data_IF_610724490591
#
_entry.id   IF_610724490591
#
_cell.length_a   1.000
_cell.length_b   1.000
_cell.length_c   1.000
_cell.angle_alpha   90.00
_cell.angle_beta   90.00
_cell.angle_gamma   90.00
#
_symmetry.space_group_name_H-M   'P 1'
#
loop_
_entity.id
_entity.type
_entity.pdbx_description
1 polymer ?
#
# COMPACT_ATOMS: atom_id res chain seq x y z
N UNK A 1 11.56 -22.74 3.21
CA UNK A 1 10.03 -22.10 3.18
C UNK A 1 9.51 -22.13 4.43
N UNK A 2 8.46 -21.83 4.71
CA UNK A 2 7.52 -22.13 5.74
C UNK A 2 6.92 -23.43 5.98
N UNK A 3 7.26 -24.42 6.92
CA UNK A 3 6.51 -25.60 7.09
C UNK A 3 4.44 -25.04 6.70
N UNK A 4 4.44 -25.85 5.37
CA UNK A 4 2.72 -25.74 4.95
C UNK A 4 1.61 -26.17 6.31
N UNK A 5 2.46 -26.88 7.09
CA UNK A 5 1.38 -27.57 8.31
C UNK A 5 1.36 -26.72 9.51
N UNK A 6 2.15 -25.70 9.28
CA UNK A 6 2.54 -24.73 10.46
C UNK A 6 1.41 -23.50 9.91
N UNK A 7 0.15 -23.84 9.87
CA UNK A 7 -0.84 -22.99 9.39
C UNK A 7 -1.08 -21.71 10.23
N UNK A 8 -0.16 -20.49 10.53
CA UNK A 8 -0.27 -19.22 11.20
C UNK A 8 -1.18 -18.62 10.07
N UNK A 9 -2.14 -17.68 11.00
CA UNK A 9 -3.10 -16.65 10.27
C UNK A 9 -2.89 -16.36 8.71
N UNK A 10 -1.48 -15.57 8.58
CA UNK A 10 -1.15 -15.60 7.37
C UNK A 10 -0.83 -16.54 6.44
N UNK A 11 -0.52 -17.38 6.90
CA UNK A 11 -0.64 -18.92 5.57
C UNK A 11 -1.47 -19.13 5.32
N UNK A 12 -2.82 -18.83 6.40
CA UNK A 12 -4.10 -19.64 5.86
C UNK A 12 -5.16 -18.67 4.78
N UNK A 13 -4.58 -17.52 5.12
CA UNK A 13 -4.97 -16.54 4.52
C UNK A 13 -4.26 -16.36 2.42
N UNK A 14 -2.97 -16.54 2.38
CA UNK A 14 -2.51 -17.23 1.21
C UNK A 14 -3.01 -18.13 1.19
N UNK A 15 -2.99 -19.52 1.67
CA UNK A 15 -3.91 -20.99 1.03
C UNK A 15 -5.26 -20.31 0.45
N UNK A 16 -5.97 -19.47 1.26
CA UNK A 16 -7.34 -19.13 0.73
C UNK A 16 -7.19 -18.17 -0.34
N UNK A 17 -5.98 -17.39 -0.56
CA UNK A 17 -5.91 -16.72 -1.95
C UNK A 17 -5.06 -17.51 -3.31
N UNK A 18 -4.25 -18.26 -2.64
CA UNK A 18 -3.99 -19.50 -3.57
C UNK A 18 -5.19 -20.57 -4.49
N UNK A 19 -6.18 -20.51 -3.94
CA UNK A 19 -7.39 -21.51 -4.01
C UNK A 19 -8.30 -20.21 -5.08
N UNK A 20 -8.73 -19.28 -4.64
CA UNK A 20 -9.57 -18.62 -5.47
C UNK A 20 -8.64 -17.99 -6.82
N UNK A 21 -7.30 -18.21 -6.88
CA UNK A 21 -6.77 -17.65 -8.17
C UNK A 21 -6.89 -18.99 -9.19
N UNK A 22 -6.79 -20.32 -8.56
CA UNK A 22 -7.08 -21.58 -9.46
C UNK A 22 -8.44 -21.41 -10.13
N UNK A 23 -9.52 -21.31 -9.08
CA UNK A 23 -10.94 -20.83 -9.26
C UNK A 23 -11.28 -19.91 -10.15
N UNK A 24 -10.21 -18.70 -10.29
CA UNK A 24 -10.31 -17.30 -11.51
C UNK A 24 -9.37 -17.81 -12.73
N UNK A 25 -8.51 -18.75 -12.64
CA UNK A 25 -8.11 -18.97 -13.24
C UNK A 25 -9.00 -20.14 -14.44
N UNK A 26 -9.49 -21.24 -13.72
CA UNK A 26 -10.62 -21.87 -13.97
C UNK A 26 -11.84 -21.36 -15.17
N UNK A 27 -12.38 -20.75 -14.38
CA UNK A 27 -13.32 -19.64 -14.69
C UNK A 27 -13.06 -18.58 -15.88
N UNK A 28 -11.94 -18.58 -15.93
CA UNK A 28 -11.56 -17.63 -17.01
C UNK A 28 -11.17 -18.39 -18.22
N UNK A 29 -10.47 -19.66 -18.02
CA UNK A 29 -10.56 -20.58 -19.43
C UNK A 29 -11.91 -21.30 -20.02
N UNK A 30 -12.77 -21.17 -18.60
CA UNK A 30 -14.06 -21.55 -19.34
C UNK A 30 -14.83 -20.45 -20.02
N UNK A 31 -14.49 -19.08 -19.30
CA UNK A 31 -14.65 -17.97 -20.88
C UNK A 31 -14.50 -18.26 -21.98
N UNK A 32 -12.88 -17.82 -22.18
CA UNK A 32 -12.16 -18.06 -23.32
C UNK A 32 -13.07 -18.98 -24.22
N UNK A 33 -13.30 -20.24 -23.54
CA UNK A 33 -13.46 -21.14 -24.37
C UNK A 33 -15.39 -21.47 -25.16
N UNK A 34 -15.45 -20.86 -23.99
CA UNK A 34 -17.72 -20.34 -24.39
C UNK A 34 -17.50 -19.03 -25.73
N UNK A 35 -16.53 -17.98 -24.92
CA UNK A 35 -15.86 -16.71 -26.68
C UNK A 35 -15.66 -17.59 -27.97
N UNK A 36 -15.07 -18.46 -27.57
CA UNK A 36 -14.40 -18.92 -29.35
C UNK A 36 -15.81 -20.05 -29.95
N UNK A 37 -16.54 -21.12 -29.02
CA UNK A 37 -17.44 -21.16 -29.15
C UNK A 37 -18.50 -20.27 -29.61
N UNK A 38 -18.78 -19.22 -29.21
CA UNK A 38 -19.83 -18.36 -29.67
C UNK A 38 -19.40 -17.64 -30.94
N UNK A 39 -18.48 -17.37 -30.76
CA UNK A 39 -17.82 -16.80 -32.31
C UNK A 39 -18.20 -17.95 -33.45
N UNK A 40 -17.45 -18.97 -33.09
CA UNK A 40 -17.36 -20.40 -34.04
C UNK A 40 -18.61 -20.94 -34.70
N UNK A 41 -20.01 -20.89 -33.66
CA UNK A 41 -21.28 -21.67 -33.95
C UNK A 41 -21.77 -20.66 -34.96
N UNK A 42 -22.64 -20.93 -35.87
CA UNK A 42 -23.75 -21.07 -36.86
C UNK A 42 -25.31 -21.21 -36.02
N UNK A 43 -24.73 -21.95 -35.70
CA UNK A 43 -26.38 -22.58 -34.97
C UNK A 43 -27.00 -21.61 -33.92
N UNK A 44 -28.04 -20.77 -33.95
CA UNK A 44 -28.83 -19.90 -33.35
C UNK A 44 -29.43 -20.83 -32.01
N UNK A 45 -29.81 -21.75 -32.04
CA UNK A 45 -29.98 -21.99 -30.46
C UNK A 45 -28.47 -22.03 -29.74
N UNK A 46 -27.78 -23.22 -29.99
CA UNK A 46 -26.47 -22.84 -29.99
C UNK A 46 -25.68 -21.49 -29.37
N UNK A 47 -25.96 -20.83 -30.34
CA UNK A 47 -25.01 -19.45 -29.19
C UNK A 47 -26.38 -19.06 -28.42
N UNK A 48 -27.14 -18.82 -28.26
CA UNK A 48 -28.39 -18.47 -27.43
C UNK A 48 -27.81 -19.15 -25.57
N UNK A 49 -27.98 -20.31 -25.98
CA UNK A 49 -27.12 -21.79 -25.18
C UNK A 49 -25.63 -20.82 -24.45
N UNK A 50 -24.84 -20.52 -25.41
CA UNK A 50 -23.40 -20.24 -25.43
C UNK A 50 -23.02 -18.95 -24.53
N UNK A 51 -24.25 -17.77 -25.16
CA UNK A 51 -24.36 -16.44 -24.41
C UNK A 51 -25.19 -16.68 -22.90
N UNK A 52 -26.04 -18.05 -22.28
CA UNK A 52 -26.28 -17.49 -21.08
C UNK A 52 -25.15 -18.40 -20.33
N UNK A 53 -24.63 -19.17 -21.20
CA UNK A 53 -23.23 -19.71 -20.18
C UNK A 53 -22.17 -18.69 -19.92
N UNK A 54 -22.10 -17.76 -21.13
CA UNK A 54 -21.23 -16.37 -20.76
C UNK A 54 -21.45 -15.73 -19.90
N UNK A 55 -22.82 -15.64 -19.62
CA UNK A 55 -22.95 -14.83 -18.27
C UNK A 55 -23.02 -15.24 -17.17
N UNK A 56 -23.01 -16.59 -16.97
CA UNK A 56 -22.92 -17.14 -16.00
C UNK A 56 -21.33 -17.36 -15.83
N UNK A 57 -20.37 -17.84 -16.47
CA UNK A 57 -19.44 -17.37 -16.42
C UNK A 57 -18.48 -15.99 -15.92
N UNK A 58 -18.88 -14.91 -16.46
CA UNK A 58 -18.95 -13.77 -15.93
C UNK A 58 -19.58 -13.48 -14.63
N UNK A 59 -20.92 -13.55 -14.49
CA UNK A 59 -21.46 -13.03 -12.64
C UNK A 59 -19.98 -14.06 -11.99
N UNK A 60 -19.70 -15.64 -11.94
CA UNK A 60 -18.64 -16.51 -11.10
C UNK A 60 -17.23 -15.35 -11.42
N UNK A 61 -16.50 -15.12 -12.31
CA UNK A 61 -15.83 -14.40 -12.09
C UNK A 61 -15.72 -13.43 -11.33
N UNK A 62 -16.71 -12.42 -11.67
CA UNK A 62 -16.94 -11.03 -10.43
C UNK A 62 -17.23 -11.21 -9.30
N UNK A 63 -17.78 -12.56 -8.99
CA UNK A 63 -18.06 -13.10 -7.16
C UNK A 63 -16.14 -13.42 -6.58
N UNK A 64 -15.41 -14.12 -7.29
CA UNK A 64 -14.30 -14.22 -7.31
C UNK A 64 -13.23 -13.93 -7.10
N UNK A 65 -13.36 -12.44 -7.97
CA UNK A 65 -12.61 -10.96 -7.84
C UNK A 65 -12.81 -10.48 -6.57
N UNK A 66 -14.23 -10.20 -6.47
CA UNK A 66 -14.45 -9.76 -5.12
C UNK A 66 -14.43 -10.52 -4.00
N UNK A 67 -14.51 -11.92 -3.74
CA UNK A 67 -13.71 -12.41 -2.59
C UNK A 67 -12.20 -12.59 -2.44
N UNK A 68 -11.52 -12.73 -3.55
CA UNK A 68 -9.79 -11.86 -3.55
C UNK A 68 -9.97 -10.40 -3.41
N UNK A 69 -10.56 -9.61 -3.33
CA UNK A 69 -9.99 -8.15 -3.38
C UNK A 69 -10.87 -7.63 -1.46
N UNK A 70 -11.70 -8.67 -1.54
CA UNK A 70 -11.80 -8.80 0.44
C UNK A 70 -10.45 -8.77 1.06
N UNK A 71 -9.99 -10.19 0.20
CA UNK A 71 -9.03 -10.64 1.67
C UNK A 71 -7.52 -9.73 1.24
N UNK A 72 -7.55 -9.08 -0.05
CA UNK A 72 -6.30 -7.89 -0.48
C UNK A 72 -6.54 -6.67 0.61
N UNK A 73 -7.89 -6.71 0.67
CA UNK A 73 -8.40 -5.33 1.92
C UNK A 73 -8.11 -5.79 3.01
N UNK A 74 -7.54 -7.03 3.48
CA UNK A 74 -7.35 -7.59 4.86
C UNK A 74 -5.95 -7.21 5.57
N UNK A 75 -6.08 -5.80 5.77
CA UNK A 75 -4.51 -5.17 6.43
C UNK A 75 -4.47 -5.78 7.46
N UNK A 76 -5.29 -5.75 8.67
CA UNK A 76 -5.29 -6.53 10.08
C UNK A 76 -4.24 -7.30 10.47
N UNK A 77 -4.21 -8.53 9.24
CA UNK A 77 -3.54 -9.29 9.18
C UNK A 77 -2.07 -9.01 9.47
N UNK A 78 -1.57 -7.72 9.18
CA UNK A 78 -0.24 -7.91 9.21
C UNK A 78 0.02 -6.80 10.03
N UNK A 79 -0.59 -5.96 10.86
CA UNK A 79 -0.35 -4.70 11.56
C UNK A 79 0.14 -5.54 13.06
N UNK A 80 1.24 -4.90 13.55
CA UNK A 80 1.59 -5.45 15.10
C UNK A 80 0.50 -5.94 15.86
N UNK A 81 1.04 -6.37 17.14
CA UNK A 81 -0.27 -7.17 18.10
C UNK A 81 -0.22 -5.69 18.98
N UNK A 82 -0.14 -4.93 18.67
CA UNK A 82 0.18 -3.47 20.04
C UNK A 82 -1.24 -3.43 20.39
N UNK A 83 -1.73 -3.29 21.75
CA UNK A 83 -3.43 -2.99 21.94
C UNK A 83 -3.73 -1.47 21.54
N UNK A 84 -2.57 -0.64 21.47
CA UNK A 84 -2.70 0.66 20.92
C UNK A 84 -3.88 0.55 19.83
N UNK A 85 -4.43 1.41 19.60
CA UNK A 85 -5.30 2.10 18.29
C UNK A 85 -3.86 2.82 17.57
N UNK A 86 -3.64 2.19 16.32
CA UNK A 86 -2.44 2.68 15.39
C UNK A 86 -3.51 3.11 14.16
N UNK A 87 -3.10 3.74 13.43
CA UNK A 87 -3.39 4.05 11.61
C UNK A 87 -2.77 2.95 11.71
N UNK A 88 -4.08 2.33 10.48
CA UNK A 88 -3.42 1.23 9.38
C UNK A 88 -2.83 1.33 8.28
N UNK A 89 -1.63 0.20 8.21
CA UNK A 89 -0.66 0.69 7.02
C UNK A 89 -1.11 -0.48 5.33
N UNK A 90 -0.86 -0.23 4.57
CA UNK A 90 -1.45 -1.16 3.39
C UNK A 90 -0.21 -1.86 3.33
N UNK A 91 -0.16 -3.19 3.37
CA UNK A 91 0.40 -4.28 2.64
C UNK A 91 0.38 -5.31 1.53
N UNK A 92 1.42 -5.11 0.86
CA UNK A 92 0.96 -5.92 -0.47
C UNK A 92 1.22 -7.52 -0.14
N UNK A 93 0.17 -8.21 -0.67
CA UNK A 93 0.07 -9.46 -1.24
C UNK A 93 1.50 -10.05 -1.52
N UNK A 94 1.83 -11.43 -1.40
CA UNK A 94 2.73 -11.91 -2.81
C UNK A 94 2.11 -12.49 -3.62
N UNK A 95 3.06 -12.16 -5.03
CA UNK A 95 2.46 -13.05 -5.84
C UNK A 95 2.98 -14.65 -5.58
N UNK A 96 2.11 -15.58 -6.35
CA UNK A 96 2.03 -17.06 -6.26
C UNK A 96 2.67 -17.63 -7.71
N UNK A 97 2.90 -18.69 -7.68
CA UNK A 97 3.77 -19.66 -9.08
C UNK A 97 3.85 -21.11 -8.89
N UNK A 98 3.47 -21.00 -9.67
CA UNK A 98 3.43 -22.85 -9.77
C UNK A 98 4.57 -23.73 -9.33
N UNK A 99 4.91 -24.72 -9.49
CA UNK A 99 6.09 -25.94 -9.60
C UNK A 99 6.62 -25.73 -11.54
N UNK A 100 7.79 -26.22 -11.62
CA UNK A 100 8.42 -25.78 -12.87
C UNK A 100 9.36 -27.28 -12.53
N UNK A 101 9.92 -28.04 -13.39
CA UNK A 101 10.61 -28.88 -13.51
C UNK A 101 11.66 -28.50 -14.31
N UNK A 102 13.31 -28.29 -13.80
CA UNK A 102 13.96 -28.13 -14.94
C UNK A 102 15.38 -29.21 -15.28
N UNK A 103 14.73 -30.17 -14.28
CA UNK A 103 15.63 -31.83 -14.61
C UNK A 103 15.96 -31.71 -15.90
N UNK A 104 14.32 -32.45 -16.41
CA UNK A 104 15.18 -33.17 -18.04
C UNK A 104 15.18 -31.96 -18.91
N UNK A 105 14.96 -30.55 -18.68
CA UNK A 105 15.22 -29.67 -19.72
C UNK A 105 16.67 -28.97 -19.53
N UNK A 106 16.99 -29.01 -18.72
CA UNK A 106 18.67 -28.62 -18.21
C UNK A 106 19.59 -29.82 -18.65
N UNK A 107 18.84 -30.34 -18.33
CA UNK A 107 19.77 -32.55 -18.82
C UNK A 107 20.31 -32.29 -20.41
N UNK A 108 19.01 -32.34 -20.99
CA UNK A 108 18.72 -32.00 -22.36
C UNK A 108 19.50 -30.87 -23.04
N UNK A 109 19.82 -29.97 -22.38
CA UNK A 109 20.61 -29.10 -22.96
C UNK A 109 22.21 -28.92 -22.24
N UNK A 110 22.60 -29.68 -21.69
CA UNK A 110 23.79 -30.00 -21.24
C UNK A 110 24.69 -30.61 -21.96
N UNK A 111 23.26 -32.33 -22.27
CA UNK A 111 24.21 -32.69 -23.06
C UNK A 111 24.32 -32.52 -24.38
N UNK A 112 23.23 -32.00 -25.24
CA UNK A 112 22.98 -31.03 -26.77
C UNK A 112 24.03 -30.35 -26.45
N UNK A 113 23.63 -28.91 -25.89
CA UNK A 113 25.36 -27.77 -26.15
C UNK A 113 26.47 -27.73 -25.31
N UNK A 114 26.88 -28.58 -24.37
CA UNK A 114 28.16 -29.13 -24.09
C UNK A 114 28.20 -30.32 -24.13
N UNK A 115 27.97 -30.97 -25.04
CA UNK A 115 28.14 -31.93 -24.81
C UNK A 115 29.01 -32.74 -23.83
N UNK A 116 28.13 -32.94 -22.96
CA UNK A 116 29.01 -33.50 -21.14
C UNK A 116 27.63 -34.39 -20.70
N UNK A 117 27.84 -35.35 -19.74
CA UNK A 117 27.56 -36.23 -19.28
C UNK A 117 26.66 -35.50 -18.11
N UNK A 118 25.30 -34.87 -18.37
CA UNK A 118 24.36 -34.18 -17.25
C UNK A 118 23.97 -34.98 -15.89
N UNK A 119 24.45 -36.26 -15.51
CA UNK A 119 24.05 -37.09 -14.68
C UNK A 119 25.04 -36.10 -13.59
N UNK A 120 26.15 -35.81 -13.82
CA UNK A 120 27.16 -35.37 -13.25
C UNK A 120 26.74 -34.31 -12.37
N UNK A 121 25.42 -33.17 -12.84
CA UNK A 121 25.14 -31.79 -12.77
C UNK A 121 23.47 -32.19 -11.79
N UNK A 122 23.06 -33.37 -11.33
CA UNK A 122 21.83 -33.85 -10.73
C UNK A 122 21.58 -32.85 -9.25
N UNK A 123 23.16 -33.26 -8.87
CA UNK A 123 22.71 -32.30 -7.46
C UNK A 123 22.60 -30.41 -7.13
N UNK A 124 23.00 -30.23 -8.15
CA UNK A 124 23.23 -28.74 -8.75
C UNK A 124 21.67 -28.23 -9.36
N UNK A 125 21.30 -29.36 -10.20
CA UNK A 125 19.70 -28.82 -10.78
C UNK A 125 18.90 -29.08 -9.42
N UNK A 126 19.16 -30.23 -8.75
CA UNK A 126 17.97 -30.00 -7.58
C UNK A 126 18.45 -29.46 -6.30
N UNK A 127 19.71 -28.79 -6.15
CA UNK A 127 19.32 -27.46 -5.26
C UNK A 127 18.80 -26.23 -5.99
N UNK A 128 18.92 -26.61 -6.79
CA UNK A 128 18.29 -25.29 -7.97
C UNK A 128 16.59 -24.90 -7.67
N UNK A 129 16.00 -26.18 -7.70
CA UNK A 129 15.05 -26.90 -7.79
C UNK A 129 14.87 -26.52 -6.48
N UNK A 130 15.23 -27.18 -5.43
CA UNK A 130 14.54 -26.68 -4.22
C UNK A 130 14.62 -25.86 -3.54
N UNK A 131 15.90 -24.43 -4.17
CA UNK A 131 15.65 -23.33 -3.84
C UNK A 131 14.50 -22.39 -4.24
N UNK A 132 14.67 -23.17 -5.29
CA UNK A 132 12.97 -22.10 -6.62
C UNK A 132 11.30 -22.85 -5.26
N UNK A 133 11.53 -24.22 -5.07
CA UNK A 133 10.31 -24.64 -4.61
C UNK A 133 10.27 -24.02 -2.35
N UNK A 134 11.30 -23.91 -2.45
CA UNK A 134 11.39 -22.80 -0.86
C UNK A 134 10.83 -21.67 -0.90
N UNK A 135 11.15 -20.88 -2.42
CA UNK A 135 10.64 -19.75 -2.22
C UNK A 135 9.45 -19.04 -2.92
N UNK A 136 9.03 -20.35 -3.10
CA UNK A 136 6.98 -20.25 -3.06
C UNK A 136 6.26 -20.16 -1.91
N UNK A 137 6.87 -20.35 -0.80
CA UNK A 137 5.82 -20.40 0.44
C UNK A 137 7.64 -19.45 1.58
N UNK A 138 8.10 -18.22 0.90
CA UNK A 138 9.00 -17.96 1.94
C UNK A 138 8.28 -17.21 3.24
N UNK A 139 9.27 -17.09 4.28
CA UNK A 139 8.88 -16.60 5.81
C UNK A 139 8.86 -15.13 5.68
N UNK A 140 8.16 -14.34 6.57
CA UNK A 140 7.63 -13.15 6.63
C UNK A 140 8.80 -12.05 7.27
N UNK A 141 9.89 -12.34 6.88
CA UNK A 141 10.93 -12.00 7.77
C UNK A 141 12.17 -11.57 6.96
N UNK A 142 12.95 -11.13 7.98
CA UNK A 142 14.44 -11.44 7.03
C UNK A 142 15.12 -12.46 5.96
N UNK A 143 14.74 -13.82 6.88
CA UNK A 143 15.37 -14.90 6.33
C UNK A 143 14.76 -15.28 4.90
N UNK A 144 13.29 -15.40 5.26
CA UNK A 144 12.44 -15.02 3.50
C UNK A 144 12.93 -13.82 2.37
N UNK A 145 13.30 -12.96 2.74
CA UNK A 145 13.78 -12.12 1.88
C UNK A 145 15.20 -12.44 1.14
N UNK A 146 16.09 -13.05 2.18
CA UNK A 146 17.57 -13.95 2.01
C UNK A 146 17.22 -14.80 1.21
N UNK A 147 16.24 -15.36 1.36
CA UNK A 147 15.70 -16.93 0.37
C UNK A 147 15.75 -16.47 -1.12
N UNK A 148 14.50 -15.51 -1.17
CA UNK A 148 14.01 -14.56 -2.22
C UNK A 148 15.48 -14.19 -2.95
N UNK A 149 16.27 -13.68 -2.08
CA UNK A 149 17.44 -12.97 -3.19
C UNK A 149 18.58 -14.10 -3.68
N UNK A 150 18.71 -14.96 -2.55
CA UNK A 150 19.45 -16.21 -3.11
C UNK A 150 19.09 -16.54 -4.62
N UNK A 151 17.84 -16.75 -4.47
CA UNK A 151 17.34 -17.43 -6.00
C UNK A 151 17.15 -16.59 -7.30
N UNK A 152 17.12 -15.02 -6.77
CA UNK A 152 17.40 -14.28 -7.96
C UNK A 152 18.61 -14.39 -8.21
N UNK A 153 20.05 -14.12 -7.37
CA UNK A 153 20.96 -14.48 -7.55
C UNK A 153 21.39 -15.82 -8.29
N UNK A 154 20.97 -16.94 -7.93
CA UNK A 154 20.73 -17.65 -9.23
C UNK A 154 20.46 -17.78 -10.48
N UNK A 155 19.23 -17.12 -10.73
CA UNK A 155 18.67 -17.17 -12.41
C UNK A 155 19.30 -16.01 -12.91
N UNK A 156 20.58 -15.42 -12.33
CA UNK A 156 21.78 -14.68 -12.80
C UNK A 156 22.48 -15.74 -14.02
N UNK A 157 22.75 -16.58 -12.73
CA UNK A 157 24.01 -17.49 -13.72
C UNK A 157 23.25 -18.61 -14.43
N UNK A 158 21.45 -18.74 -14.27
CA UNK A 158 20.43 -20.14 -14.90
C UNK A 158 20.44 -19.53 -16.31
N UNK A 159 20.48 -17.82 -16.38
CA UNK A 159 19.88 -17.19 -17.48
C UNK A 159 20.74 -17.64 -18.62
N UNK A 160 22.12 -17.04 -18.36
CA UNK A 160 23.51 -17.00 -19.27
C UNK A 160 23.92 -18.04 -19.27
N UNK A 161 23.88 -19.33 -18.75
CA UNK A 161 24.01 -20.60 -19.67
C UNK A 161 22.92 -21.57 -20.38
N UNK A 162 21.70 -21.59 -19.50
CA UNK A 162 20.29 -22.36 -20.20
C UNK A 162 19.51 -21.53 -21.16
N UNK A 163 19.76 -19.85 -21.06
CA UNK A 163 18.58 -19.34 -21.87
C UNK A 163 19.04 -18.66 -22.66
N UNK A 164 19.53 -19.12 -24.27
CA UNK A 164 20.41 -18.39 -25.08
C UNK A 164 19.21 -17.70 -25.51
N UNK A 165 19.27 -16.78 -26.40
CA UNK A 165 18.34 -15.78 -27.41
C UNK A 165 17.98 -16.82 -28.73
N UNK A 166 18.11 -17.97 -28.89
CA UNK A 166 17.76 -18.05 -30.06
C UNK A 166 17.60 -20.22 -30.31
N UNK A 167 17.45 -20.62 -28.46
CA UNK A 167 17.23 -21.51 -28.25
C UNK A 167 15.95 -21.65 -27.14
N UNK A 168 14.67 -22.51 -27.41
CA UNK A 168 13.86 -22.75 -26.51
C UNK A 168 14.04 -23.62 -25.59
N UNK A 169 14.34 -23.64 -24.24
CA UNK A 169 14.15 -24.92 -23.11
C UNK A 169 12.60 -25.68 -23.18
N UNK A 170 11.66 -24.49 -23.50
CA UNK A 170 10.16 -25.43 -23.14
C UNK A 170 9.78 -25.24 -21.46
N UNK A 171 10.45 -24.17 -21.02
CA UNK A 171 10.28 -23.99 -19.78
C UNK A 171 9.29 -22.83 -20.13
N UNK A 172 8.37 -22.39 -19.41
CA UNK A 172 7.59 -21.02 -19.01
C UNK A 172 7.40 -21.17 -17.60
N UNK A 173 7.33 -19.73 -16.92
CA UNK A 173 7.07 -19.04 -15.88
C UNK A 173 6.14 -18.84 -15.60
N UNK A 174 4.88 -19.36 -14.83
CA UNK A 174 3.97 -19.11 -14.83
C UNK A 174 3.65 -18.41 -13.41
N UNK A 175 3.09 -16.79 -13.12
CA UNK A 175 3.03 -15.90 -11.86
C UNK A 175 1.57 -15.89 -12.15
N UNK A 176 0.72 -15.85 -10.88
CA UNK A 176 -0.42 -15.11 -10.79
C UNK A 176 -0.27 -13.46 -10.09
N UNK A 177 -0.63 -12.78 -10.68
CA UNK A 177 -1.07 -11.21 -10.46
C UNK A 177 -1.19 -11.10 -8.28
N UNK A 178 -0.53 -10.39 -7.77
CA UNK A 178 -0.95 -10.18 -6.52
C UNK A 178 -2.53 -9.47 -6.22
N UNK A 179 -2.84 -8.73 -7.16
CA UNK A 179 -3.50 -7.36 -6.95
C UNK A 179 -5.27 -8.49 -7.69
N UNK A 180 -5.17 -8.90 -8.99
CA UNK A 180 -6.03 -9.37 -9.37
C UNK A 180 -6.33 -10.82 -10.22
N UNK A 181 -5.19 -11.90 -9.46
CA UNK A 181 -5.12 -12.91 -9.49
C UNK A 181 -5.34 -13.69 -10.69
N UNK A 182 -5.30 -13.34 -11.72
CA UNK A 182 -4.96 -13.15 -13.05
C UNK A 182 -3.69 -14.05 -13.35
N UNK A 183 -3.48 -15.19 -14.09
CA UNK A 183 -2.12 -15.77 -14.04
C UNK A 183 -1.61 -15.18 -15.69
N UNK A 184 -0.16 -15.21 -15.50
CA UNK A 184 0.33 -14.41 -16.36
C UNK A 184 1.42 -15.45 -16.88
N UNK A 185 1.87 -15.75 -17.90
CA UNK A 185 3.26 -16.94 -18.37
C UNK A 185 3.83 -16.41 -19.51
N UNK A 186 5.27 -16.63 -19.34
CA UNK A 186 6.20 -15.95 -20.06
C UNK A 186 7.40 -17.08 -20.25
N UNK A 187 7.79 -17.00 -20.93
CA UNK A 187 9.35 -17.64 -21.31
C UNK A 187 10.87 -17.23 -20.77
N UNK A 188 10.81 -15.85 -20.87
CA UNK A 188 11.92 -14.63 -20.24
C UNK A 188 12.07 -15.05 -18.59
N UNK A 189 13.49 -15.30 -18.28
CA UNK A 189 14.16 -15.39 -17.16
C UNK A 189 13.63 -13.61 -16.34
N UNK A 190 13.89 -12.65 -17.15
CA UNK A 190 13.59 -11.63 -17.01
C UNK A 190 12.15 -11.36 -15.65
N UNK A 191 10.88 -12.14 -16.54
CA UNK A 191 9.86 -11.98 -15.75
C UNK A 191 10.02 -12.91 -14.58
N UNK A 192 10.27 -13.86 -14.48
CA UNK A 192 10.40 -14.93 -12.80
C UNK A 192 11.41 -13.72 -12.42
N UNK A 193 12.61 -12.99 -12.64
CA UNK A 193 13.49 -11.87 -11.74
C UNK A 193 12.82 -10.97 -11.17
N UNK A 194 11.24 -10.36 -11.93
CA UNK A 194 10.43 -8.86 -11.77
C UNK A 194 9.53 -9.53 -10.62
N UNK A 195 8.70 -11.11 -10.77
CA UNK A 195 8.27 -11.63 -9.74
C UNK A 195 8.70 -11.74 -8.27
N UNK A 196 10.18 -12.54 -8.61
CA UNK A 196 11.05 -12.54 -7.06
C UNK A 196 11.47 -11.14 -6.26
N UNK A 197 11.54 -10.28 -7.18
CA UNK A 197 11.81 -9.25 -6.74
C UNK A 197 10.51 -8.27 -6.19
N UNK A 198 8.88 -8.44 -6.64
CA UNK A 198 8.03 -8.19 -6.72
C UNK A 198 7.59 -8.75 -5.01
N UNK A 199 7.87 -10.03 -4.86
CA UNK A 199 8.03 -10.38 -4.00
C UNK A 199 8.35 -10.29 -2.34
N UNK A 200 10.13 -9.91 -2.52
CA UNK A 200 10.55 -9.71 -1.95
C UNK A 200 10.13 -7.58 -1.29
N UNK A 201 10.29 -7.03 -2.05
CA UNK A 201 9.54 -5.85 -1.84
C UNK A 201 7.83 -5.97 -0.88
N UNK A 202 7.02 -6.60 -1.38
CA UNK A 202 5.50 -7.07 -0.32
C UNK A 202 6.18 -7.85 1.08
N UNK A 203 7.04 -8.36 1.10
CA UNK A 203 7.39 -8.82 2.66
C UNK A 203 8.00 -7.91 3.62
N UNK A 204 8.99 -7.18 2.40
CA UNK A 204 9.14 -5.83 3.08
C UNK A 204 8.13 -4.34 3.59
N UNK A 205 7.25 -4.52 2.92
CA UNK A 205 5.84 -3.80 3.25
C UNK A 205 5.14 -4.55 4.43
N UNK A 206 5.03 -5.77 4.64
CA UNK A 206 4.42 -6.58 5.63
C UNK A 206 5.49 -6.48 7.02
N UNK A 207 6.81 -6.47 6.74
CA UNK A 207 7.31 -6.26 7.96
C UNK A 207 7.24 -4.94 8.85
N UNK A 208 7.44 -4.18 7.43
CA UNK A 208 7.29 -2.42 8.29
C UNK A 208 6.12 -2.10 8.62
N UNK A 209 4.64 -2.75 7.87
CA UNK A 209 3.42 -2.75 8.90
C UNK A 209 3.04 -3.90 9.83
N UNK A 210 3.71 -4.63 10.55
CA UNK A 210 3.96 -5.22 11.68
C UNK A 210 5.42 -4.60 12.85
N UNK A 211 5.82 -3.88 12.65
CA UNK A 211 6.77 -3.02 13.90
C UNK A 211 5.66 -2.18 14.51
N UNK A 212 6.03 -1.81 15.77
CA UNK A 212 5.42 -1.31 16.85
C UNK A 212 5.84 -0.03 16.39
N UNK A 213 5.42 1.22 16.52
CA UNK A 213 4.75 2.56 15.87
C UNK A 213 5.02 3.50 17.31
N UNK A 214 4.66 2.38 18.81
CA UNK A 214 4.81 3.58 19.93
C UNK A 214 5.99 3.50 20.50
N UNK A 215 7.32 2.77 19.31
CA UNK A 215 9.00 2.56 20.08
C UNK A 215 9.63 3.27 18.62
N UNK A 216 10.69 4.43 19.27
CA UNK A 216 11.34 4.96 17.82
C UNK A 216 12.22 4.24 17.23
N UNK A 217 12.57 3.07 17.85
CA UNK A 217 13.18 1.26 17.12
C UNK A 217 12.13 1.14 16.07
N UNK A 218 11.09 0.80 16.85
CA UNK A 218 10.27 0.15 15.71
C UNK A 218 9.55 1.01 14.65
N UNK A 219 9.58 2.04 14.79
CA UNK A 219 9.50 3.43 13.72
C UNK A 219 10.97 3.45 12.90
N UNK A 220 11.78 3.54 13.01
CA UNK A 220 13.04 3.38 12.49
C UNK A 220 12.75 2.01 11.78
N UNK A 221 12.54 0.97 11.94
CA UNK A 221 12.66 -0.05 11.45
C UNK A 221 11.10 -0.18 10.10
N UNK A 222 10.17 0.53 10.82
CA UNK A 222 9.19 0.56 9.52
C UNK A 222 9.69 2.03 8.00
N UNK A 223 10.04 2.65 8.51
CA UNK A 223 10.92 3.48 7.75
C UNK A 223 11.71 2.78 6.97
N UNK A 224 13.08 1.92 7.27
CA UNK A 224 13.56 1.14 7.04
C UNK A 224 13.03 0.08 5.72
N UNK A 225 12.16 -0.29 6.61
CA UNK A 225 11.03 -1.43 5.85
C UNK A 225 10.43 -0.66 4.18
N UNK A 226 9.65 -0.07 4.50
CA UNK A 226 8.59 0.94 3.58
C UNK A 226 10.10 1.55 2.19
N UNK A 227 11.07 2.19 2.67
CA UNK A 227 12.05 2.95 1.90
C UNK A 227 12.62 0.89 1.05
N UNK A 228 12.69 0.31 1.80
CA UNK A 228 13.26 -0.59 0.88
C UNK A 228 12.43 -1.26 0.02
N UNK A 229 11.46 -1.36 -0.24
CA UNK A 229 10.01 -1.88 -0.48
C UNK A 229 9.75 -0.74 -1.53
N UNK A 230 9.91 0.55 -1.36
CA UNK A 230 9.42 1.72 -2.43
C UNK A 230 11.00 1.51 -3.12
N UNK A 231 12.44 1.30 -2.77
CA UNK A 231 12.81 1.72 -3.80
C UNK A 231 13.10 -0.01 -4.97
N UNK A 232 12.99 -1.42 -4.09
CA UNK A 232 12.41 -2.70 -4.76
C UNK A 232 11.53 -1.99 -6.12
N UNK A 233 10.45 -1.54 -5.96
CA UNK A 233 9.60 -1.43 -7.06
C UNK A 233 9.90 -0.39 -7.93
N UNK A 234 10.53 0.64 -7.54
CA UNK A 234 11.21 1.03 -8.43
C UNK A 234 12.25 1.04 -9.56
N UNK A 235 13.06 0.00 -8.58
CA UNK A 235 13.61 -0.83 -9.36
C UNK A 235 12.96 -1.78 -10.79
N UNK A 236 12.37 -2.00 -10.17
CA UNK A 236 11.26 -2.99 -11.03
C UNK A 236 10.94 -2.26 -12.36
N UNK A 237 10.38 -1.11 -11.99
CA UNK A 237 9.46 -0.04 -12.79
C UNK A 237 10.46 0.14 -13.86
N UNK A 238 12.02 0.65 -13.04
CA UNK A 238 12.84 1.03 -14.42
C UNK A 238 13.45 0.21 -15.50
N UNK A 239 13.76 -1.21 -14.56
CA UNK A 239 14.63 -2.19 -15.39
C UNK A 239 13.51 -3.34 -16.12
N UNK A 240 12.30 -3.62 -15.77
CA UNK A 240 11.74 -4.55 -16.22
C UNK A 240 10.32 -3.49 -17.29
N UNK A 241 10.79 -3.30 -18.11
CA UNK A 241 9.41 -2.48 -18.53
C UNK A 241 7.89 -2.53 -19.86
N UNK A 242 8.33 -4.01 -20.02
CA UNK A 242 7.19 -4.95 -20.62
C UNK A 242 6.66 -6.26 -20.02
N UNK A 243 6.37 -6.01 -18.70
CA UNK A 243 5.81 -6.93 -18.46
C UNK A 243 4.57 -7.30 -18.62
N UNK A 244 3.68 -8.85 -18.83
CA UNK A 244 2.57 -9.32 -18.87
C UNK A 244 1.36 -9.49 -17.70
N UNK A 245 2.08 -8.79 -16.51
CA UNK A 245 1.03 -8.74 -15.24
C UNK A 245 0.79 -7.33 -14.89
N UNK A 246 -0.73 -7.09 -14.83
CA UNK A 246 -0.99 -5.63 -14.28
C UNK A 246 -0.26 -5.17 -13.14
N UNK A 247 0.26 -5.97 -12.13
CA UNK A 247 0.78 -5.73 -10.80
C UNK A 247 2.50 -5.23 -11.13
N UNK A 248 2.50 -5.70 -12.21
CA UNK A 248 4.24 -5.36 -12.77
C UNK A 248 3.97 -4.19 -13.88
N UNK A 249 2.79 -3.52 -13.77
CA UNK A 249 2.59 -2.09 -15.09
C UNK A 249 3.13 -1.02 -14.43
N UNK A 250 3.62 -0.23 -15.29
CA UNK A 250 4.10 0.87 -14.98
C UNK A 250 3.22 1.82 -14.26
N UNK A 251 1.94 2.45 -14.35
CA UNK A 251 1.35 2.90 -13.70
C UNK A 251 1.20 2.22 -12.09
N UNK A 252 0.56 1.37 -11.81
CA UNK A 252 1.01 0.40 -10.80
C UNK A 252 1.76 0.57 -10.19
N UNK A 253 2.95 0.33 -10.58
CA UNK A 253 4.82 0.44 -9.90
C UNK A 253 4.59 1.77 -9.19
N UNK A 254 4.48 2.78 -9.82
CA UNK A 254 4.41 4.01 -9.64
C UNK A 254 3.31 4.22 -8.43
N UNK A 255 2.41 3.79 -8.42
CA UNK A 255 1.42 4.24 -7.30
C UNK A 255 1.67 3.80 -6.18
N UNK A 256 2.72 1.98 -6.56
CA UNK A 256 2.92 1.62 -5.07
C UNK A 256 3.66 1.96 -4.51
N UNK A 257 4.71 2.68 -5.30
CA UNK A 257 6.20 3.74 -4.80
C UNK A 257 5.57 4.45 -3.78
N UNK A 258 5.08 5.74 -4.64
CA UNK A 258 4.26 7.22 -3.94
C UNK A 258 3.78 6.56 -2.72
N UNK A 259 2.88 5.28 -2.40
CA UNK A 259 2.19 4.64 -1.77
C UNK A 259 3.08 4.57 -0.45
N UNK A 260 3.92 3.66 -0.82
CA UNK A 260 5.27 3.87 0.21
C UNK A 260 5.95 4.45 0.79
N UNK A 261 6.18 5.27 -0.04
CA UNK A 261 7.01 6.97 0.33
C UNK A 261 6.16 7.19 1.49
N UNK A 262 4.63 7.62 1.25
CA UNK A 262 3.93 8.20 2.25
C UNK A 262 3.83 7.38 3.50
N UNK A 263 3.62 6.51 3.73
CA UNK A 263 3.92 5.20 4.73
C UNK A 263 5.11 5.34 5.13
N UNK A 264 6.08 5.51 4.66
CA UNK A 264 7.72 6.03 5.56
C UNK A 264 7.76 7.19 5.84
N UNK A 265 6.91 8.39 5.59
CA UNK A 265 6.75 9.61 6.22
C UNK A 265 6.02 9.72 7.26
N UNK A 266 4.78 9.01 7.30
CA UNK A 266 3.70 9.04 8.17
C UNK A 266 4.69 8.33 9.32
N UNK A 267 5.66 7.14 9.44
CA UNK A 267 6.12 7.06 10.54
C UNK A 267 7.37 8.08 11.10
N UNK A 268 7.65 8.48 10.39
CA UNK A 268 8.62 9.70 10.43
C UNK A 268 7.82 10.88 11.56
N UNK A 269 7.17 11.42 10.93
CA UNK A 269 5.59 11.74 11.13
C UNK A 269 5.63 11.98 12.64
N UNK A 270 5.52 10.31 13.19
CA UNK A 270 5.05 9.78 14.36
C UNK A 270 5.98 9.60 15.27
N UNK A 271 7.26 9.11 14.45
CA UNK A 271 8.31 9.85 15.54
C UNK A 271 9.22 10.87 16.01
N UNK A 272 8.88 12.23 15.26
CA UNK A 272 8.72 13.38 15.64
C UNK A 272 7.84 14.13 16.67
N UNK A 273 6.43 13.32 16.64
CA UNK A 273 5.82 13.45 17.33
C UNK A 273 6.21 13.10 19.27
N UNK A 274 6.57 11.11 18.29
CA UNK A 274 7.22 10.64 20.17
C UNK A 274 8.32 11.33 20.78
N UNK A 275 8.87 11.63 20.11
CA UNK A 275 10.72 12.49 20.31
C UNK A 275 10.16 13.94 21.50
N UNK A 276 8.95 13.97 20.98
CA UNK A 276 8.43 16.15 21.41
C UNK A 276 7.41 15.67 22.48
N UNK A 277 7.09 14.61 23.12
CA UNK A 277 5.61 14.53 24.04
C UNK A 277 6.46 15.32 25.20
N UNK A 278 7.44 15.08 25.70
CA UNK A 278 8.13 15.91 26.99
C UNK A 278 8.42 17.30 26.82
N UNK A 279 8.97 17.97 25.58
CA UNK A 279 9.06 19.10 25.68
C UNK A 279 8.87 19.72 24.11
N UNK A 280 7.57 19.98 23.62
CA UNK A 280 7.10 20.30 22.98
C UNK A 280 7.30 22.25 22.82
N UNK A 281 7.95 22.33 21.98
CA UNK A 281 8.33 23.98 21.71
C UNK A 281 7.10 24.21 20.61
N UNK A 282 7.11 25.61 20.51
CA UNK A 282 6.30 26.73 19.43
C UNK A 282 7.21 25.89 18.30
N UNK A 283 8.30 25.95 18.11
CA UNK A 283 8.79 25.64 16.62
C UNK A 283 8.32 24.14 16.31
N UNK A 284 8.78 23.36 17.45
CA UNK A 284 8.05 21.62 17.12
C UNK A 284 7.05 21.55 16.50
N UNK A 285 5.88 22.43 17.55
CA UNK A 285 4.58 22.39 16.77
C UNK A 285 4.48 23.08 15.34
N UNK A 286 5.33 24.46 15.23
CA UNK A 286 5.41 24.14 13.65
C UNK A 286 5.77 23.32 12.72
N UNK A 287 6.84 22.94 13.13
CA UNK A 287 7.74 21.52 12.35
C UNK A 287 6.33 20.69 12.35
N UNK A 288 5.95 20.13 13.53
CA UNK A 288 4.82 18.83 12.91
C UNK A 288 3.73 19.55 11.88
N UNK A 289 3.24 20.05 12.31
CA UNK A 289 2.46 21.07 11.49
C UNK A 289 2.61 20.82 9.86
N UNK A 290 3.88 21.20 9.58
CA UNK A 290 4.24 21.40 7.92
C UNK A 290 4.63 19.84 7.61
N UNK A 291 5.12 19.21 8.52
CA UNK A 291 5.52 17.51 8.53
C UNK A 291 4.21 17.10 8.03
N UNK A 292 3.11 17.32 8.84
CA UNK A 292 1.51 17.14 8.64
C UNK A 292 0.65 16.90 7.18
N UNK A 293 1.20 18.73 6.96
CA UNK A 293 0.51 19.03 5.78
C UNK A 293 1.30 18.19 4.43
N UNK A 294 2.61 18.31 4.42
CA UNK A 294 3.30 17.75 2.92
C UNK A 294 3.24 16.18 3.06
N UNK A 295 2.49 15.04 4.71
CA UNK A 295 2.11 14.07 4.81
C UNK A 295 0.77 14.01 3.73
N UNK A 296 -0.07 14.62 4.69
CA UNK A 296 -1.54 15.03 3.54
C UNK A 296 -1.71 15.07 2.01
N UNK A 297 -0.42 16.04 1.34
CA UNK A 297 -0.20 16.20 0.14
C UNK A 297 0.06 15.12 -0.69
N UNK A 298 1.41 14.13 0.15
CA UNK A 298 1.96 12.91 -0.30
C UNK A 298 0.78 12.25 -0.36
N UNK A 299 -0.27 11.74 0.25
CA UNK A 299 -1.23 11.10 0.47
C UNK A 299 -2.53 11.59 -0.72
N UNK A 300 -2.85 12.52 -0.96
CA UNK A 300 -3.18 13.69 -1.85
C UNK A 300 -3.08 13.06 -3.25
N UNK A 301 -1.56 13.09 -3.45
CA UNK A 301 -1.17 12.75 -4.86
C UNK A 301 -0.92 11.15 -5.23
N UNK A 302 -1.27 10.29 -4.24
CA UNK A 302 -1.47 8.62 -3.79
C UNK A 302 -2.88 8.66 -4.22
N UNK A 303 -3.80 9.32 -3.82
CA UNK A 303 -5.14 9.46 -4.01
C UNK A 303 -5.49 9.77 -5.63
N UNK A 304 -5.22 10.53 -6.11
CA UNK A 304 -4.75 11.06 -7.96
C UNK A 304 -4.06 9.67 -8.05
N UNK A 305 -3.34 9.11 -8.36
CA UNK A 305 -2.55 7.94 -9.08
C UNK A 305 -3.76 6.85 -8.73
N UNK A 306 -4.29 6.37 -7.56
CA UNK A 306 -4.78 5.16 -7.07
C UNK A 306 -6.50 5.22 -8.08
N UNK A 307 -6.70 6.73 -8.12
CA UNK A 307 -8.31 7.06 -9.08
C UNK A 307 -8.36 7.02 -10.38
N UNK A 308 -7.04 7.22 -11.16
CA UNK A 308 -7.18 6.76 -12.41
C UNK A 308 -7.38 5.72 -13.03
N UNK A 309 -8.04 5.77 -14.27
CA UNK A 309 -8.64 4.40 -14.70
C UNK A 309 -7.56 3.28 -15.02
N UNK A 310 -6.41 3.83 -15.05
CA UNK A 310 -5.29 2.79 -15.35
C UNK A 310 -5.40 1.50 -14.34
N UNK A 311 -5.05 1.90 -13.02
CA UNK A 311 -5.42 1.27 -11.78
C UNK A 311 -6.60 1.58 -10.91
N UNK A 312 -7.51 1.82 -10.82
CA UNK A 312 -8.88 2.15 -10.42
C UNK A 312 -9.33 0.74 -10.28
N UNK A 313 -9.32 0.00 -11.61
CA UNK A 313 -10.24 -0.96 -11.46
C UNK A 313 -9.07 -2.46 -11.20
N UNK A 314 -8.08 -2.16 -10.80
CA UNK A 314 -7.40 -3.64 -10.16
C UNK A 314 -6.90 -3.31 -8.60
N UNK A 315 -6.50 -2.32 -8.30
CA UNK A 315 -6.56 -2.40 -6.77
C UNK A 315 -8.15 -3.01 -6.03
N UNK A 316 -8.16 -3.47 -5.13
CA UNK A 316 -9.24 -4.28 -4.25
C UNK A 316 -10.32 -3.20 -4.32
N UNK A 317 -11.08 -3.92 -5.33
CA UNK A 317 -12.31 -3.14 -6.07
C UNK A 317 -13.39 -4.28 -5.53
N UNK A 318 -14.94 -3.60 -4.76
CA UNK A 318 -15.83 -4.72 -4.18
C UNK A 318 -17.01 -3.69 -5.34
N UNK A 319 -17.70 -4.66 -6.52
CA UNK A 319 -18.80 -3.67 -7.10
C UNK A 319 -19.97 -3.39 -6.58
N UNK A 320 -19.85 -3.80 -5.02
CA UNK A 320 -20.87 -3.55 -4.40
C UNK A 320 -20.24 -2.62 -2.86
N UNK A 321 -19.08 -1.43 -3.07
CA UNK A 321 -19.02 -0.67 -2.53
C UNK A 321 -18.57 0.21 -3.25
N UNK A 322 -19.27 1.03 -3.26
CA UNK A 322 -18.82 2.55 -4.08
C UNK A 322 -18.01 3.52 -3.66
N UNK A 323 -16.66 2.54 -2.66
CA UNK A 323 -16.08 3.08 -2.00
C UNK A 323 -14.72 2.14 -2.09
N UNK A 324 -13.45 2.25 -2.69
CA UNK A 324 -12.45 0.82 -2.80
C UNK A 324 -12.07 1.05 -1.37
N UNK A 325 -10.78 0.14 -1.04
CA UNK A 325 -10.80 0.43 0.56
C UNK A 325 -9.62 0.87 0.67
N UNK A 326 -8.45 0.90 -0.24
CA UNK A 326 -7.37 1.63 -0.27
C UNK A 326 -7.71 2.91 -0.67
N UNK A 327 -8.43 2.98 -1.99
CA UNK A 327 -8.90 4.25 -2.52
C UNK A 327 -9.34 5.46 -0.59
N UNK A 328 -10.37 5.01 -0.37
CA UNK A 328 -10.94 5.28 1.01
C UNK A 328 -10.34 5.22 2.03
N UNK A 329 -9.24 4.85 2.20
CA UNK A 329 -8.15 4.67 3.61
C UNK A 329 -7.07 5.83 2.89
N UNK A 330 -6.69 6.14 1.90
CA UNK A 330 -5.49 7.15 1.54
C UNK A 330 -6.19 8.55 1.38
N UNK A 331 -7.65 8.37 0.81
CA UNK A 331 -8.15 9.74 1.45
C UNK A 331 -8.29 10.04 2.72
N UNK A 332 -9.18 9.26 3.80
CA UNK A 332 -9.22 9.21 4.93
C UNK A 332 -7.76 9.66 5.65
N UNK A 333 -6.82 9.38 5.35
CA UNK A 333 -5.19 9.23 5.77
C UNK A 333 -4.60 10.94 5.48
N UNK A 334 -5.51 11.17 4.09
CA UNK A 334 -5.09 12.56 3.85
C UNK A 334 -6.19 13.70 4.61
N UNK A 335 -7.58 13.92 4.89
CA UNK A 335 -7.83 14.74 5.37
C UNK A 335 -7.47 14.48 7.04
N UNK A 336 -6.86 12.94 7.49
CA UNK A 336 -6.54 13.24 8.99
C UNK A 336 -5.35 14.03 9.02
N UNK A 337 -4.75 14.29 8.37
CA UNK A 337 -3.10 14.54 8.50
C UNK A 337 -3.48 16.14 8.22
N UNK A 338 -4.28 16.20 7.51
CA UNK A 338 -4.40 17.67 7.12
C UNK A 338 -5.32 18.61 8.46
N UNK A 339 -6.09 17.37 9.30
CA UNK A 339 -6.76 18.16 10.61
C UNK A 339 -5.69 17.82 11.22
N UNK A 340 -4.57 16.98 11.51
CA UNK A 340 -3.26 16.86 12.51
C UNK A 340 -2.32 18.08 12.61
N UNK A 341 -2.23 18.48 11.16
CA UNK A 341 -1.43 19.54 10.76
C UNK A 341 -2.21 21.31 11.47
N UNK A 342 -3.36 21.14 11.53
CA UNK A 342 -3.76 22.30 11.90
C UNK A 342 -4.22 21.93 13.49
N UNK A 343 -3.92 20.99 14.01
CA UNK A 343 -4.11 20.73 15.57
C UNK A 343 -2.94 21.35 15.97
N UNK A 344 -1.82 20.96 15.31
CA UNK A 344 -0.67 21.38 15.48
C UNK A 344 -0.36 22.93 15.21
N UNK A 345 -0.32 23.74 14.54
CA UNK A 345 -0.38 25.32 14.30
C UNK A 345 -1.43 25.71 15.39
N UNK A 346 -2.75 25.43 15.77
CA UNK A 346 -3.00 25.65 16.96
C UNK A 346 -1.98 25.39 18.27
N UNK A 347 -1.83 24.36 18.43
CA UNK A 347 -1.10 24.30 19.82
C UNK A 347 0.06 24.65 19.77
N UNK A 348 0.78 25.41 18.69
CA UNK A 348 1.72 26.28 18.79
C UNK A 348 1.27 27.51 19.00
N UNK A 349 -0.02 28.32 18.02
CA UNK A 349 -0.46 29.33 18.43
C UNK A 349 -1.18 29.65 19.86
N UNK A 350 -1.44 28.88 20.73
CA UNK A 350 -2.20 28.59 21.64
C UNK A 350 -0.97 28.28 23.03
N UNK A 351 0.33 28.27 22.70
CA UNK A 351 1.70 27.71 23.55
C UNK A 351 1.45 28.84 24.91
N UNK A 352 2.21 28.12 25.94
CA UNK A 352 1.84 29.25 27.27
C UNK A 352 2.76 30.00 26.88
N UNK A 353 3.75 29.77 26.08
CA UNK A 353 5.02 30.64 25.76
C UNK A 353 5.00 31.73 24.40
N UNK A 354 3.97 31.66 24.11
CA UNK A 354 3.31 32.26 22.78
C UNK A 354 3.85 33.95 22.54
N UNK A 355 3.54 34.47 24.52
CA UNK A 355 3.62 36.10 23.96
C UNK A 355 5.15 36.08 23.94
N UNK A 356 5.99 35.15 23.93
CA UNK A 356 7.20 35.31 24.14
C UNK A 356 7.79 34.75 22.61
N UNK A 357 7.05 34.51 21.47
CA UNK A 357 7.42 34.25 20.20
C UNK A 357 8.66 34.66 19.78
N UNK A 358 9.70 34.11 19.55
CA UNK A 358 10.70 34.44 18.65
C UNK A 358 10.04 35.34 17.26
N UNK A 359 11.20 36.50 16.92
CA UNK A 359 11.39 36.93 15.21
C UNK A 359 11.30 35.30 14.16
N UNK A 360 11.90 34.94 14.54
CA UNK A 360 11.74 33.74 13.71
C UNK A 360 11.19 32.76 13.58
N UNK A 361 10.62 32.65 15.10
CA UNK A 361 9.28 31.05 15.08
C UNK A 361 7.65 32.28 14.40
N UNK A 362 8.06 33.82 14.38
CA UNK A 362 7.08 34.74 13.69
C UNK A 362 7.95 34.44 12.51
N UNK A 363 8.14 34.54 11.84
CA UNK A 363 8.79 34.64 10.34
C UNK A 363 8.13 33.06 9.58
N UNK A 364 8.25 32.02 10.81
CA UNK A 364 8.40 30.58 10.29
C UNK A 364 6.41 30.84 10.03
N UNK A 365 5.58 31.46 11.15
CA UNK A 365 4.62 31.00 11.14
C UNK A 365 3.45 31.91 10.25
N UNK A 366 4.58 32.76 9.28
CA UNK A 366 3.58 33.67 8.65
C UNK A 366 4.50 33.15 7.18
N UNK A 367 5.44 31.95 6.58
CA UNK A 367 5.35 31.72 6.00
C UNK A 367 4.72 30.14 5.42
N UNK A 368 4.70 29.64 7.13
CA UNK A 368 3.55 28.39 6.76
C UNK A 368 1.83 29.00 6.49
N UNK A 369 1.70 30.33 6.77
CA UNK A 369 0.03 30.32 6.09
C UNK A 369 0.09 31.01 4.62
N UNK A 370 -0.46 30.07 3.79
CA UNK A 370 -0.41 30.68 2.67
C UNK A 370 -1.52 32.24 2.83
N UNK A 371 -1.84 33.05 1.74
CA UNK A 371 -2.14 33.81 1.37
C UNK A 371 -3.14 33.38 -0.03
N UNK A 372 -4.40 33.60 0.56
CA UNK A 372 -5.60 33.18 -0.31
C UNK A 372 -6.16 34.32 -0.10
N UNK A 373 -6.86 34.70 -1.00
CA UNK A 373 -7.88 36.18 -1.31
C UNK A 373 -9.24 35.00 -0.83
N UNK A 374 -9.68 33.67 -0.55
CA UNK A 374 -10.96 32.92 0.07
C UNK A 374 -10.53 32.89 1.26
N UNK A 375 -9.80 33.42 2.18
CA UNK A 375 -9.92 33.33 4.01
C UNK A 375 -10.60 34.48 4.56
N UNK A 376 -11.52 34.16 5.46
CA UNK A 376 -11.99 35.18 6.15
C UNK A 376 -11.18 35.54 7.15
N UNK A 377 -9.95 35.18 7.96
CA UNK A 377 -9.26 35.03 8.64
C UNK A 377 -7.86 35.38 7.61
N UNK A 378 -7.55 37.00 7.95
CA UNK A 378 -6.19 37.38 7.65
C UNK A 378 -4.95 37.81 8.36
N UNK A 379 -5.21 36.45 9.59
CA UNK A 379 -4.20 36.70 10.89
C UNK A 379 -3.25 35.41 9.96
N UNK A 380 -2.22 36.09 9.76
CA UNK A 380 -0.60 35.35 9.19
C UNK A 380 0.54 35.50 10.79
N UNK A 381 0.15 36.68 11.05
CA UNK A 381 1.22 36.81 12.38
C UNK A 381 0.31 37.07 13.50
N UNK A 382 0.00 36.63 14.39
CA UNK A 382 -1.13 37.62 15.49
C UNK A 382 -0.21 38.08 16.24
N UNK A 383 -1.09 39.02 16.39
CA UNK A 383 -0.11 40.62 17.38
C UNK A 383 -0.33 41.16 18.65
N UNK A 384 -1.84 39.92 19.22
CA UNK A 384 -1.96 39.79 20.35
C UNK A 384 -2.42 38.52 20.56
N UNK A 385 -2.91 38.91 22.44
CA UNK A 385 -3.40 37.51 22.83
C UNK A 385 -4.67 37.07 21.81
N UNK A 386 -5.54 38.01 21.61
CA UNK A 386 -7.07 37.54 21.26
C UNK A 386 -6.96 37.16 19.52
N UNK A 387 -6.21 37.59 18.91
CA UNK A 387 -5.37 37.52 17.65
C UNK A 387 -5.19 35.83 17.51
N UNK A 388 -4.41 35.65 18.71
CA UNK A 388 -3.42 34.57 19.09
C UNK A 388 -4.65 33.40 19.40
N UNK A 389 -5.67 33.66 19.61
CA UNK A 389 -6.67 33.21 20.60
C UNK A 389 -7.72 32.75 19.24
N UNK A 390 -8.09 33.78 18.67
CA UNK A 390 -9.08 33.88 17.11
C UNK A 390 -8.36 33.09 16.74
N UNK A 391 -7.38 32.66 16.18
CA UNK A 391 -6.34 32.33 14.92
C UNK A 391 -6.10 30.39 15.46
N UNK A 392 -6.07 30.60 16.58
CA UNK A 392 -5.70 29.01 17.38
C UNK A 392 -7.37 27.99 17.49
N UNK A 393 -8.00 29.09 17.68
CA UNK A 393 -9.52 28.23 17.62
C UNK A 393 -10.21 28.08 15.56
N UNK A 394 -9.94 28.91 15.16
CA UNK A 394 -10.08 29.23 13.34
C UNK A 394 -9.59 27.13 13.26
N UNK A 395 -8.05 27.64 13.81
CA UNK A 395 -7.68 25.97 13.05
C UNK A 395 -8.21 24.77 13.96
N UNK A 396 -8.45 24.98 15.29
CA UNK A 396 -9.27 23.58 16.00
C UNK A 396 -10.36 23.43 15.12
N UNK A 397 -11.30 24.33 14.98
CA UNK A 397 -13.01 24.24 13.98
C UNK A 397 -12.50 23.43 13.01
N UNK A 398 -11.43 23.60 11.81
CA UNK A 398 -11.27 23.32 10.95
C UNK A 398 -10.79 21.76 11.04
N UNK A 399 -10.22 21.60 11.74
CA UNK A 399 -9.47 20.28 12.16
C UNK A 399 -10.60 19.21 12.48
N UNK A 400 -11.81 19.65 13.67
CA UNK A 400 -12.58 19.19 13.70
C UNK A 400 -13.67 18.66 12.65
N UNK A 401 -14.05 19.70 11.69
CA UNK A 401 -14.68 19.37 10.44
C UNK A 401 -13.78 18.07 9.88
N UNK A 402 -12.52 18.32 9.38
CA UNK A 402 -11.98 17.22 8.83
C UNK A 402 -12.20 15.90 9.50
N UNK A 403 -12.09 15.55 10.66
CA UNK A 403 -12.08 14.79 11.31
C UNK A 403 -13.30 14.14 11.45
N UNK A 404 -14.29 15.33 11.41
CA UNK A 404 -15.89 14.48 11.09
C UNK A 404 -15.76 14.23 9.75
N UNK A 405 -15.47 14.52 8.79
CA UNK A 405 -15.16 13.94 7.23
C UNK A 405 -14.46 12.24 7.06
N UNK A 406 -13.40 12.48 8.02
CA UNK A 406 -13.23 11.15 8.56
C UNK A 406 -13.75 10.67 8.47
N UNK A 407 -14.62 10.53 9.87
CA UNK A 407 -15.55 9.81 10.27
C UNK A 407 -16.38 9.58 9.57
N UNK A 408 -16.98 10.38 8.39
CA UNK A 408 -17.93 9.71 7.26
C UNK A 408 -17.20 8.75 6.50
N UNK A 409 -16.03 9.50 5.55
CA UNK A 409 -15.26 8.88 4.68
C UNK A 409 -15.41 7.17 5.30
N UNK A 410 -15.06 6.88 6.38
CA UNK A 410 -14.74 5.61 7.40
C UNK A 410 -16.02 5.13 7.41
N UNK A 411 -17.11 5.89 7.49
CA UNK A 411 -18.60 4.58 7.93
C UNK A 411 -19.17 4.28 6.62
N UNK A 412 -18.69 4.92 5.25
CA UNK A 412 -18.52 4.85 3.85
C UNK A 412 -18.60 3.75 3.30
N UNK A 413 -17.38 3.45 3.65
CA UNK A 413 -16.39 2.23 3.20
C UNK A 413 -16.80 0.99 4.29
N UNK A 414 -17.47 0.10 3.66
CA UNK A 414 -18.17 -1.23 4.20
C UNK A 414 -16.64 -2.48 4.72
N UNK A 415 -15.57 -1.91 4.10
CA UNK A 415 -14.33 -2.23 4.73
C UNK A 415 -13.52 -2.27 5.67
N UNK A 416 -13.73 -0.91 5.90
CA UNK A 416 -13.17 0.23 6.49
C UNK A 416 -13.83 0.38 7.95
N UNK A 417 -14.90 0.55 8.00
CA UNK A 417 -16.19 0.13 9.16
C UNK A 417 -15.34 -1.05 10.04
N UNK A 418 -15.04 -1.67 9.37
CA UNK A 418 -14.61 -3.06 10.12
C UNK A 418 -13.56 -3.23 11.10
N UNK A 419 -12.97 -1.73 10.71
CA UNK A 419 -11.52 -1.85 11.27
C UNK A 419 -11.80 -0.74 12.07
N UNK A 420 -11.79 -1.74 13.67
CA UNK A 420 -11.81 -1.31 15.06
C UNK A 420 -10.43 -0.31 15.20
N UNK A 421 -9.17 -0.48 15.21
CA UNK A 421 -8.19 0.26 15.37
C UNK A 421 -8.09 1.62 14.47
N UNK A 422 -8.74 1.52 13.38
CA UNK A 422 -8.49 2.80 12.44
C UNK A 422 -9.93 3.74 13.20
N UNK A 423 -10.85 3.29 13.66
CA UNK A 423 -12.22 3.71 13.87
C UNK A 423 -11.74 3.98 15.52
N UNK A 424 -11.08 4.08 16.32
CA UNK A 424 -10.25 4.66 17.48
C UNK A 424 -9.36 5.24 17.10
N UNK A 425 -8.43 5.35 16.51
CA UNK A 425 -7.73 6.47 16.19
C UNK A 425 -8.65 7.63 15.70
N UNK A 426 -9.60 7.76 14.61
CA UNK A 426 -10.31 8.55 14.76
C UNK A 426 -11.19 9.48 15.63
N UNK A 427 -11.78 8.77 16.65
CA UNK A 427 -12.34 8.55 17.72
C UNK A 427 -11.36 9.70 18.22
N UNK A 428 -10.42 9.21 19.03
CA UNK A 428 -9.53 9.70 19.68
C UNK A 428 -8.83 10.96 19.34
N UNK A 429 -8.58 11.14 17.88
CA UNK A 429 -8.59 12.61 17.51
C UNK A 429 -9.68 13.53 17.40
N UNK A 430 -10.54 13.20 17.46
CA UNK A 430 -11.54 13.86 17.14
C UNK A 430 -12.13 14.36 18.68
N UNK A 431 -11.93 13.57 19.47
CA UNK A 431 -12.06 13.91 21.10
C UNK A 431 -11.23 15.15 21.69
N UNK A 432 -9.69 14.82 21.00
CA UNK A 432 -8.63 15.62 21.54
C UNK A 432 -8.72 16.76 20.87
N UNK A 433 -9.23 17.22 20.00
CA UNK A 433 -9.24 18.35 18.84
C UNK A 433 -10.59 18.89 19.90
N UNK A 434 -11.77 18.36 19.78
CA UNK A 434 -13.05 19.28 20.72
C UNK A 434 -12.59 19.51 22.13
N UNK A 435 -12.14 18.91 22.95
CA UNK A 435 -11.27 19.10 24.27
C UNK A 435 -10.54 20.09 24.49
N UNK A 436 -9.54 20.05 23.20
CA UNK A 436 -8.72 21.53 22.96
C UNK A 436 -9.37 23.30 22.61
N UNK A 437 -10.78 22.56 21.73
CA UNK A 437 -11.66 23.78 20.91
C UNK A 437 -12.47 24.28 22.01
N UNK A 438 -12.93 23.14 22.95
CA UNK A 438 -14.23 23.84 24.20
C UNK A 438 -13.20 24.33 24.97
N UNK A 439 -11.74 23.79 25.11
CA UNK A 439 -10.87 24.51 26.39
C UNK A 439 -10.61 26.00 26.10
N UNK A 440 -11.10 26.29 25.24
CA UNK A 440 -10.66 27.99 24.50
C UNK A 440 -11.40 28.95 24.45
N UNK A 441 -12.58 27.83 24.96
CA UNK A 441 -14.42 29.01 24.46
C UNK A 441 -14.45 29.87 25.94
N UNK A 442 -14.88 31.09 25.66
CA UNK A 442 -15.45 32.07 26.38
C UNK A 442 -17.03 32.56 26.35
N UNK A 443 -17.54 33.08 27.26
CA UNK A 443 -18.92 33.61 27.37
C UNK A 443 -19.29 34.59 26.40
N UNK A 444 -18.17 35.27 25.56
CA UNK A 444 -18.81 36.51 25.03
C UNK A 444 -18.05 36.36 23.58
N UNK A 445 -17.47 34.77 23.02
CA UNK A 445 -17.84 34.48 21.69
C UNK A 445 -18.71 34.21 20.84
N UNK A 446 -19.51 35.46 20.84
CA UNK A 446 -20.44 35.51 19.26
C UNK A 446 -20.11 36.41 18.38
N UNK A 447 -18.49 35.97 18.09
CA UNK A 447 -17.82 36.48 16.45
C UNK A 447 -17.73 35.72 15.44
N UNK A 448 -18.01 36.29 14.03
CA UNK A 448 -18.14 35.39 13.20
C UNK A 448 -17.10 34.66 12.87
N UNK A 449 -18.14 33.24 12.50
CA UNK A 449 -16.98 32.33 12.15
C UNK A 449 -16.20 32.55 10.90
N UNK A 450 -15.03 32.35 11.05
CA UNK A 450 -13.37 32.81 10.19
C UNK A 450 -13.17 31.29 9.93
N UNK A 451 -12.88 31.04 8.60
CA UNK A 451 -11.95 30.24 8.33
C UNK A 451 -10.39 30.44 8.44
N UNK A 452 -9.58 29.15 8.39
CA UNK A 452 -8.21 29.67 9.23
C UNK A 452 -7.43 30.09 7.54
N UNK A 453 -6.33 30.59 7.79
CA UNK A 453 -5.44 30.24 6.68
C UNK A 453 -4.87 29.04 6.38
N UNK A 454 -4.94 28.49 5.03
CA UNK A 454 -4.31 27.70 4.28
C UNK A 454 -2.99 27.29 5.07
N UNK A 455 -2.39 26.24 5.79
CA UNK A 455 -1.10 25.70 5.66
C UNK A 455 -0.26 25.30 4.39
N UNK A 456 0.69 25.63 4.81
CA UNK A 456 1.56 25.40 3.38
C UNK A 456 2.77 24.20 3.98
N UNK A 457 2.66 23.03 2.91
CA UNK A 457 3.35 21.84 3.22
C UNK A 457 5.15 22.65 2.71
#
# INVERSE_FOLDING_TARGET
GSDPRIATCRGKLQNRRSKLNQEINKELRLRAGAENLFKATTNKKLKETVAVELSFVNSNLQLLKEQLAELNSSVELYQGESTNAVMPMIPLGLKETKEIDFRDPFKDFILEHYSEDANKYEDAIADFMDTRQAMRTPLRDSTGIGLLFRYYNQLYYVERRFFPPDRSLGIYFEWFDSLTGVPSCQRTVAFEKACVLFNMGAIYTQIGAKQDRSTAKGLDAAVDNFLRAAGTFRYIHENFTNAPSMDLGPEILEMLVQLLLAQARECLLEKLQLQSEENRTIDICLDLAQEAAELAECYAHVHELISHESVHDYVPYSNFSDFPSWISLTQVKREYYTGLAHCHVSSGVLHKDAEKMSIATKETLQFLHVQSESTPIDIRNPKDEDERRLLGRAHLREALVLQEECQRLHRMCRELKGKHALAAVLRNAHKKALQAYTSTDTEDDFSDMLDPPTIQH
#
